data_IF_928298553594
#
_entry.id   IF_928298553594
#
_cell.length_a   1.000
_cell.length_b   1.000
_cell.length_c   1.000
_cell.angle_alpha   90.00
_cell.angle_beta   90.00
_cell.angle_gamma   90.00
#
_symmetry.space_group_name_H-M   'P 1'
#
loop_
_entity.id
_entity.type
_entity.pdbx_description
1 polymer ?
#
# COMPACT_ATOMS: atom_id res chain seq x y z
N UNK A 1 54.43 8.52 29.66
CA UNK A 1 53.76 7.95 28.51
C UNK A 1 52.36 7.54 28.64
N UNK A 2 51.71 8.22 28.86
CA UNK A 2 50.35 7.70 28.92
C UNK A 2 49.33 8.17 28.18
N UNK A 3 49.63 9.03 26.99
CA UNK A 3 48.49 9.86 26.20
C UNK A 3 48.48 9.08 24.99
N UNK A 4 49.25 8.12 24.74
CA UNK A 4 49.16 6.98 23.48
C UNK A 4 48.37 6.01 23.37
N UNK A 5 48.11 5.91 24.74
CA UNK A 5 47.03 4.62 25.31
C UNK A 5 45.80 5.13 24.53
N UNK A 6 45.48 6.21 25.16
CA UNK A 6 43.77 6.98 25.29
C UNK A 6 43.37 6.85 23.37
N UNK A 7 44.62 7.82 23.09
CA UNK A 7 44.04 7.92 21.22
C UNK A 7 44.14 6.34 20.65
N UNK A 8 44.63 5.57 20.75
CA UNK A 8 44.26 3.72 20.57
C UNK A 8 42.61 3.23 20.81
N UNK A 9 42.33 4.08 22.15
CA UNK A 9 40.87 3.10 22.11
C UNK A 9 40.02 3.94 21.72
N UNK A 10 40.35 5.00 21.36
CA UNK A 10 39.01 6.03 20.69
C UNK A 10 38.60 5.44 19.31
N UNK A 11 39.94 5.01 18.52
CA UNK A 11 39.91 4.98 16.92
C UNK A 11 38.94 3.11 17.16
N UNK A 12 39.30 2.44 18.24
CA UNK A 12 38.97 1.16 18.00
C UNK A 12 36.89 1.70 18.15
N UNK A 13 36.62 2.31 19.38
CA UNK A 13 35.15 2.40 19.10
C UNK A 13 34.30 2.96 18.36
N UNK A 14 35.12 3.96 17.40
CA UNK A 14 34.60 4.72 15.73
C UNK A 14 34.27 3.37 14.67
N UNK A 15 35.24 3.12 14.58
CA UNK A 15 35.58 1.32 13.96
C UNK A 15 34.16 0.23 13.98
N UNK A 16 34.03 -0.19 14.90
CA UNK A 16 33.16 -0.96 15.70
C UNK A 16 31.58 -0.31 15.38
N UNK A 17 31.45 0.66 15.68
CA UNK A 17 30.45 1.44 15.07
C UNK A 17 29.75 1.24 13.71
N UNK A 18 30.86 1.68 12.74
CA UNK A 18 30.81 1.63 11.19
C UNK A 18 30.29 0.01 10.92
N UNK A 19 30.87 -0.90 11.49
CA UNK A 19 30.79 -2.14 11.11
C UNK A 19 29.29 -2.74 11.33
N UNK A 20 28.84 -1.68 12.41
CA UNK A 20 27.25 -2.00 12.80
C UNK A 20 25.97 -1.51 12.19
N UNK A 21 26.48 -0.68 11.15
CA UNK A 21 25.85 0.13 10.31
C UNK A 21 25.54 -0.27 8.67
N UNK A 22 26.53 -1.11 8.48
CA UNK A 22 26.71 -2.01 7.12
C UNK A 22 26.47 -3.31 6.51
N UNK A 23 25.86 -4.59 7.84
CA UNK A 23 25.47 -5.64 7.73
C UNK A 23 23.97 -5.56 7.61
N UNK A 24 23.12 -4.65 7.30
CA UNK A 24 21.87 -4.85 7.58
C UNK A 24 20.92 -4.27 6.01
N UNK A 25 21.75 -3.67 4.95
CA UNK A 25 21.10 -3.37 3.82
C UNK A 25 21.19 -4.28 2.62
N UNK A 26 21.69 -5.74 2.65
CA UNK A 26 21.43 -6.33 1.58
C UNK A 26 20.59 -7.91 1.81
N UNK A 27 19.59 -7.97 2.31
CA UNK A 27 18.64 -9.25 2.03
C UNK A 27 16.89 -8.93 2.44
N UNK A 28 16.73 -7.73 2.58
CA UNK A 28 14.90 -7.45 2.53
C UNK A 28 14.01 -7.22 1.71
N UNK A 29 14.72 -6.70 0.07
CA UNK A 29 13.63 -6.62 -0.58
C UNK A 29 12.63 -7.08 -1.22
N UNK A 30 13.28 -8.43 -1.34
CA UNK A 30 11.90 -9.62 -2.08
C UNK A 30 11.05 -10.32 -1.03
N UNK A 31 11.49 -10.39 0.00
CA UNK A 31 10.60 -10.87 1.20
C UNK A 31 9.62 -10.35 1.80
N UNK A 32 9.61 -9.10 2.12
CA UNK A 32 8.85 -8.02 2.47
C UNK A 32 7.64 -7.63 0.90
N UNK A 33 8.28 -7.30 0.09
CA UNK A 33 7.43 -7.43 -1.19
C UNK A 33 6.59 -8.44 -1.23
N UNK A 34 6.81 -9.74 -1.30
CA UNK A 34 5.67 -11.07 -1.62
C UNK A 34 5.12 -11.06 -0.67
N UNK A 35 5.64 -10.87 1.56
CA UNK A 35 4.19 -10.77 2.21
C UNK A 35 3.49 -9.99 1.83
N UNK A 36 3.85 -8.45 1.22
CA UNK A 36 3.22 -7.88 1.15
C UNK A 36 1.38 -7.90 0.05
N UNK A 37 2.11 -8.93 -1.08
CA UNK A 37 1.42 -9.52 -2.42
C UNK A 37 0.51 -10.34 -1.32
N UNK A 38 1.03 -11.00 -1.32
CA UNK A 38 0.06 -12.42 -0.39
C UNK A 38 -0.92 -11.26 0.74
N UNK A 39 -0.58 -10.52 0.93
CA UNK A 39 -1.65 -9.78 2.57
C UNK A 39 -2.30 -9.60 1.42
N UNK A 40 -2.71 -8.90 0.34
CA UNK A 40 -3.43 -8.25 -0.31
C UNK A 40 -4.47 -9.36 -1.42
N UNK A 41 -3.34 -10.58 -1.44
CA UNK A 41 -4.39 -11.26 -1.78
C UNK A 41 -5.30 -12.34 -1.01
N UNK A 42 -4.79 -11.88 0.48
CA UNK A 42 -5.40 -12.51 1.66
C UNK A 42 -6.81 -11.59 1.42
N UNK A 43 -6.61 -10.66 1.64
CA UNK A 43 -7.54 -9.37 1.86
C UNK A 43 -8.77 -9.76 0.60
N UNK A 44 -8.38 -9.64 -1.02
CA UNK A 44 -9.45 -10.08 -1.38
C UNK A 44 -9.88 -10.86 -1.45
N UNK A 45 -8.93 -12.27 -1.40
CA UNK A 45 -10.10 -13.62 -0.95
C UNK A 45 -10.89 -13.61 0.37
N UNK A 46 -10.79 -12.87 1.45
CA UNK A 46 -11.85 -13.10 2.52
C UNK A 46 -13.02 -11.81 2.16
N UNK A 47 -13.02 -11.16 1.37
CA UNK A 47 -13.46 -10.48 0.57
C UNK A 47 -15.03 -11.10 0.09
N UNK A 48 -14.23 -12.46 -0.91
CA UNK A 48 -14.70 -12.56 -2.03
C UNK A 48 -15.57 -14.02 -1.43
N UNK A 49 -15.33 -13.91 -0.38
CA UNK A 49 -15.95 -15.36 0.85
C UNK A 49 -17.33 -14.67 1.57
N UNK A 50 -17.13 -13.29 1.88
CA UNK A 50 -18.39 -12.30 2.05
C UNK A 50 -17.87 -12.06 3.55
N UNK A 51 -16.23 -12.54 4.21
CA UNK A 51 -16.23 -12.18 5.33
C UNK A 51 -15.22 -10.83 5.56
N UNK A 52 -16.29 -9.87 5.73
CA UNK A 52 -15.93 -8.37 5.12
C UNK A 52 -15.41 -7.88 6.27
N UNK A 53 -15.51 -8.42 7.89
CA UNK A 53 -14.70 -7.90 9.15
C UNK A 53 -13.46 -8.82 8.84
N UNK A 54 -13.04 -9.85 8.37
CA UNK A 54 -11.81 -10.25 8.25
C UNK A 54 -10.78 -9.41 7.20
N UNK A 55 -11.72 -8.74 6.13
CA UNK A 55 -11.15 -8.25 5.02
C UNK A 55 -10.30 -7.46 5.65
N UNK A 56 -12.01 -6.20 6.47
CA UNK A 56 -11.18 -4.98 7.25
C UNK A 56 -10.12 -5.32 8.37
N UNK A 57 -9.96 -5.73 8.48
CA UNK A 57 -8.77 -6.32 9.75
C UNK A 57 -7.51 -6.51 9.22
N UNK A 58 -7.40 -7.03 8.46
CA UNK A 58 -6.16 -7.62 7.26
C UNK A 58 -5.62 -6.27 6.59
N UNK A 59 -6.98 -5.17 6.11
CA UNK A 59 -6.66 -4.33 6.00
C UNK A 59 -5.98 -2.80 6.55
N UNK A 60 -6.48 -2.90 7.80
CA UNK A 60 -5.44 -2.22 9.32
C UNK A 60 -3.65 -2.86 9.03
N UNK A 61 -3.82 -4.70 9.00
CA UNK A 61 -2.53 -4.32 8.90
C UNK A 61 -1.52 -4.20 7.78
N UNK A 62 -2.39 -3.93 6.06
CA UNK A 62 -1.75 -3.22 5.65
C UNK A 62 -1.77 -2.10 5.64
N UNK A 63 -2.25 -0.62 6.47
CA UNK A 63 -1.93 0.20 6.49
C UNK A 63 -1.13 0.50 7.98
N UNK A 64 -0.56 -0.28 8.87
CA UNK A 64 0.70 -0.65 9.47
C UNK A 64 1.59 -0.38 8.50
N UNK A 65 1.61 -1.43 7.52
CA UNK A 65 3.09 -1.56 6.64
C UNK A 65 3.09 0.01 5.98
N UNK A 66 1.84 0.60 5.10
CA UNK A 66 1.96 1.84 4.54
C UNK A 66 2.15 2.72 5.55
N UNK A 67 2.03 2.97 6.68
CA UNK A 67 2.85 3.77 7.06
C UNK A 67 4.33 3.95 8.15
N UNK A 68 4.88 3.00 8.10
CA UNK A 68 6.01 2.64 8.36
C UNK A 68 6.48 2.60 6.74
N UNK A 69 6.09 2.36 5.44
CA UNK A 69 6.51 2.88 4.03
C UNK A 69 6.20 4.28 3.64
N UNK A 70 7.28 4.40 2.76
CA UNK A 70 6.96 5.87 1.81
C UNK A 70 6.90 5.72 0.00
N UNK A 71 6.03 4.25 0.17
CA UNK A 71 5.93 4.11 -1.17
C UNK A 71 4.74 4.77 -2.04
N UNK A 72 4.34 5.41 -3.00
CA UNK A 72 3.15 6.16 -2.71
C UNK A 72 2.25 4.87 -3.93
N UNK A 73 2.44 3.91 -4.47
CA UNK A 73 2.14 2.78 -5.11
C UNK A 73 1.46 2.08 -3.93
N UNK A 74 1.94 2.03 -2.27
CA UNK A 74 1.27 1.21 -1.54
C UNK A 74 0.24 1.88 -0.99
N UNK A 75 0.72 3.10 -0.36
CA UNK A 75 -0.86 4.52 -0.63
C UNK A 75 -2.14 4.13 -1.50
N UNK A 76 -1.54 3.88 -2.48
CA UNK A 76 -2.93 3.83 -3.47
C UNK A 76 -3.29 2.31 -3.75
N UNK A 77 -2.55 1.50 -3.30
CA UNK A 77 -3.28 -0.14 -3.57
C UNK A 77 -3.78 -0.25 -2.30
N UNK A 78 -3.39 0.46 -0.66
CA UNK A 78 -4.01 0.29 0.55
C UNK A 78 -5.73 1.58 0.24
N UNK A 79 -5.15 2.74 -0.67
CA UNK A 79 -6.57 3.20 -1.13
C UNK A 79 -7.72 2.66 -1.90
N UNK A 80 -6.93 1.92 -3.09
CA UNK A 80 -8.32 0.71 -3.62
C UNK A 80 -8.83 -0.22 -2.63
N UNK A 81 -7.94 -0.91 -1.72
CA UNK A 81 -8.47 -2.00 -0.74
C UNK A 81 -9.82 -1.67 -0.28
N UNK A 82 -8.84 -0.04 0.57
CA UNK A 82 -10.03 -0.05 1.65
C UNK A 82 -11.26 0.76 0.94
N UNK A 83 -11.47 1.25 -0.24
CA UNK A 83 -12.35 1.28 -1.43
C UNK A 83 -13.26 0.28 -1.58
N UNK A 84 -12.95 -0.71 -1.78
CA UNK A 84 -13.44 -1.96 -2.15
C UNK A 84 -14.14 -2.32 -1.06
N UNK A 85 -13.73 -2.81 -0.02
CA UNK A 85 -14.33 -2.49 1.60
C UNK A 85 -15.45 -1.98 1.86
N UNK A 86 -15.21 -0.68 1.58
CA UNK A 86 -16.48 0.60 1.53
C UNK A 86 -17.41 0.09 0.59
N UNK A 87 -16.90 -0.62 -0.78
CA UNK A 87 -18.50 -0.85 -1.92
C UNK A 87 -19.01 -2.01 -1.05
N UNK A 88 -18.12 -3.21 -0.47
CA UNK A 88 -18.99 -4.50 -0.12
C UNK A 88 -19.70 -4.06 1.40
N UNK A 89 -19.32 -3.18 1.49
CA UNK A 89 -20.53 -2.03 2.78
C UNK A 89 -21.71 -1.63 2.50
N UNK A 90 -21.52 -1.19 1.22
CA UNK A 90 -22.54 -0.22 0.46
C UNK A 90 -22.32 1.60 0.09
N UNK A 91 -20.95 1.76 1.00
CA UNK A 91 -20.77 2.93 1.53
C UNK A 91 -20.10 3.50 0.24
N UNK A 92 -20.88 3.64 -0.89
CA UNK A 92 -20.51 3.93 -2.54
C UNK A 92 -19.23 5.86 -2.22
N UNK A 93 -20.17 6.54 -1.73
CA UNK A 93 -19.77 7.57 -1.47
C UNK A 93 -18.21 7.66 -1.09
N UNK A 94 -17.90 7.23 0.39
CA UNK A 94 -16.43 7.07 0.68
C UNK A 94 -15.82 6.31 0.09
N UNK A 95 -16.14 5.21 -0.89
CA UNK A 95 -15.13 4.30 -1.91
C UNK A 95 -14.69 5.32 -3.16
N UNK A 96 -16.13 5.88 -3.44
CA UNK A 96 -15.48 6.79 -3.99
C UNK A 96 -14.27 7.89 -3.94
N UNK A 97 -14.78 8.69 -3.00
CA UNK A 97 -13.27 9.46 -2.79
C UNK A 97 -11.81 8.72 -2.59
N UNK A 98 -12.04 7.41 -1.49
CA UNK A 98 -11.06 6.79 -1.79
C UNK A 98 -10.16 6.49 -3.08
N UNK A 99 -11.04 5.73 -3.86
CA UNK A 99 -10.41 5.62 -5.65
C UNK A 99 -10.29 6.71 -6.34
N UNK A 100 -10.58 7.85 -6.20
CA UNK A 100 -10.04 9.17 -6.65
C UNK A 100 -8.67 10.03 -6.48
N UNK A 101 -8.53 9.24 -5.20
CA UNK A 101 -7.09 9.21 -4.49
C UNK A 101 -6.53 8.22 -5.79
N UNK A 102 -6.29 7.58 -5.28
CA UNK A 102 -5.71 6.15 -5.88
C UNK A 102 -5.87 6.02 -7.43
N UNK A 103 -6.65 6.83 -8.11
CA UNK A 103 -6.75 7.37 -9.68
C UNK A 103 -5.55 8.49 -9.26
N UNK A 104 -5.52 9.88 -9.13
CA UNK A 104 -4.55 10.39 -9.05
C UNK A 104 -2.79 9.67 -8.50
N UNK A 105 -2.84 9.29 -7.93
CA UNK A 105 -1.83 8.65 -7.70
C UNK A 105 -1.14 7.49 -8.85
N UNK A 106 -1.94 6.44 -9.19
CA UNK A 106 -1.07 5.58 -10.35
C UNK A 106 -1.15 6.16 -11.77
N UNK A 107 -2.05 7.21 -11.66
CA UNK A 107 -1.45 8.05 -13.05
C UNK A 107 -0.22 9.18 -12.68
N UNK A 108 0.20 9.29 -11.61
CA UNK A 108 1.15 9.87 -11.46
C UNK A 108 2.43 8.58 -11.69
N UNK A 109 2.43 7.67 -11.30
CA UNK A 109 2.88 6.35 -11.23
C UNK A 109 2.98 6.37 -12.63
N UNK A 110 2.28 6.57 -13.89
CA UNK A 110 2.09 6.07 -14.78
C UNK A 110 1.65 4.30 -15.08
N UNK A 111 1.11 3.52 -13.68
CA UNK A 111 0.66 2.34 -13.79
C UNK A 111 -0.65 2.12 -14.68
N UNK A 112 -0.83 2.13 -15.70
CA UNK A 112 -2.14 1.84 -16.31
C UNK A 112 -2.66 0.64 -15.94
N UNK A 113 -2.33 -0.81 -15.45
CA UNK A 113 -2.82 -1.43 -15.03
C UNK A 113 -3.61 -1.15 -13.83
N UNK A 114 -3.25 -0.78 -12.97
CA UNK A 114 -3.77 -0.57 -11.54
C UNK A 114 -4.73 0.78 -11.53
N UNK A 115 -4.52 1.60 -12.33
CA UNK A 115 -5.52 2.05 -12.89
C UNK A 115 -6.49 2.04 -13.68
N UNK A 116 -6.76 0.73 -14.72
CA UNK A 116 -7.62 0.44 -14.94
C UNK A 116 -8.85 -0.21 -14.21
N UNK A 117 -8.35 -1.20 -12.97
CA UNK A 117 -8.81 -1.20 -11.98
C UNK A 117 -9.66 -0.23 -11.23
N UNK A 118 -9.08 0.70 -10.87
CA UNK A 118 -9.55 2.15 -10.23
C UNK A 118 -10.85 2.55 -11.16
N UNK A 119 -10.68 2.57 -12.14
CA UNK A 119 -11.50 3.08 -13.50
C UNK A 119 -12.75 2.36 -12.94
N UNK A 120 -12.51 0.67 -13.22
CA UNK A 120 -13.95 -0.73 -13.00
C UNK A 120 -14.05 -0.61 -11.63
N UNK A 121 -13.62 -0.17 -10.70
CA UNK A 121 -14.20 0.37 -9.47
C UNK A 121 -15.26 1.60 -9.27
N UNK A 122 -14.67 2.35 -9.94
CA UNK A 122 -15.25 3.92 -9.74
C UNK A 122 -16.81 3.53 -11.02
N UNK A 123 -16.29 2.90 -11.94
CA UNK A 123 -17.58 2.85 -12.69
C UNK A 123 -18.87 1.88 -11.92
N UNK A 124 -18.34 0.87 -11.05
CA UNK A 124 -19.42 -0.06 -10.37
C UNK A 124 -19.61 0.73 -8.94
N UNK A 125 -19.01 1.95 -8.62
CA UNK A 125 -19.55 2.69 -7.49
C UNK A 125 -20.64 3.79 -8.10
N UNK A 126 -20.47 4.26 -9.09
CA UNK A 126 -21.46 5.26 -9.84
C UNK A 126 -22.43 4.41 -10.18
N UNK A 127 -22.40 3.25 -11.11
CA UNK A 127 -24.12 2.80 -11.07
C UNK A 127 -24.62 2.40 -10.22
N UNK A 128 -23.84 2.17 -8.77
CA UNK A 128 -24.70 1.20 -7.54
C UNK A 128 -25.47 2.97 -7.28
N UNK A 129 -24.65 4.12 -7.42
CA UNK A 129 -25.27 5.01 -7.20
C UNK A 129 -26.47 5.64 -8.02
N UNK A 130 -26.72 4.83 -9.22
CA UNK A 130 -27.66 5.72 -10.21
C UNK A 130 -27.08 6.30 -10.92
N UNK A 131 -25.75 6.88 -11.05
CA UNK A 131 -25.24 8.28 -11.48
C UNK A 131 -24.77 7.88 -12.74
N UNK A 132 -25.42 6.98 -13.83
CA UNK A 132 -24.96 5.86 -15.08
C UNK A 132 -23.92 6.56 -15.75
N UNK A 133 -24.56 8.22 -16.29
CA UNK A 133 -23.53 8.95 -17.22
C UNK A 133 -21.89 9.00 -16.68
N UNK A 134 -21.52 8.67 -15.17
CA UNK A 134 -20.57 9.25 -15.26
C UNK A 134 -19.74 7.42 -14.81
N UNK A 135 -20.66 6.14 -14.46
CA UNK A 135 -20.37 5.13 -15.04
C UNK A 135 -19.61 4.68 -16.42
N UNK A 136 -20.64 5.05 -17.30
CA UNK A 136 -20.26 4.74 -18.43
C UNK A 136 -18.67 5.67 -18.94
N UNK A 137 -18.41 6.91 -18.39
CA UNK A 137 -17.60 7.69 -18.96
C UNK A 137 -16.07 6.27 -18.15
N UNK A 138 -16.43 6.28 -17.26
CA UNK A 138 -15.13 4.92 -16.34
C UNK A 138 -15.15 3.88 -16.33
N UNK A 139 -16.17 3.33 -16.87
CA UNK A 139 -16.08 1.87 -17.82
C UNK A 139 -15.44 1.93 -19.27
N UNK A 140 -15.61 3.51 -19.74
CA UNK A 140 -14.79 3.32 -21.01
C UNK A 140 -13.19 3.89 -21.00
N UNK A 141 -12.81 4.26 -19.73
CA UNK A 141 -11.83 4.51 -19.60
C UNK A 141 -10.69 3.47 -18.86
N UNK A 142 -11.37 2.13 -18.54
CA UNK A 142 -10.99 0.93 -18.25
C UNK A 142 -10.54 0.19 -19.24
#
# INVERSE_FOLDING_TARGET
>A
MHILRFLFFLVFITSMHVEAQHADAQHTGTGKKGDVDALKASIRNERELGDIEKAELLTQDLQRIVDHSQTPELQADLATITAENEISRTRYSHAIELLKSAELMYSRLSNDFALAHVYTMLGYAYYSMSEYPLSLDYYHRA
#
